data_IF_117072312277
#
_entry.id   IF_117072312277
#
_cell.length_a   1.000
_cell.length_b   1.000
_cell.length_c   1.000
_cell.angle_alpha   90.00
_cell.angle_beta   90.00
_cell.angle_gamma   90.00
#
_symmetry.space_group_name_H-M   'P 1'
#
loop_
_entity.id
_entity.type
_entity.pdbx_description
1 polymer ?
#
# COMPACT_ATOMS: atom_id res chain seq x y z
N UNK A 1 -5.27 -13.54 9.25
CA UNK A 1 -6.83 -14.53 9.01
C UNK A 1 -7.59 -13.71 8.33
N UNK A 2 -8.46 -12.49 8.79
CA UNK A 2 -9.08 -11.32 8.15
C UNK A 2 -8.32 -10.34 7.22
N UNK A 3 -7.49 -9.96 7.14
CA UNK A 3 -6.63 -9.24 5.98
C UNK A 3 -7.41 -9.43 4.70
N UNK A 4 -7.49 -9.92 4.05
CA UNK A 4 -8.76 -9.95 2.92
C UNK A 4 -9.72 -9.44 3.26
N UNK A 5 -10.83 -9.74 4.41
CA UNK A 5 -11.74 -8.57 4.64
C UNK A 5 -11.58 -7.25 5.06
N UNK A 6 -10.75 -6.72 6.05
CA UNK A 6 -10.08 -5.89 6.07
C UNK A 6 -9.36 -4.63 4.85
N UNK A 7 -8.81 -5.17 3.80
CA UNK A 7 -8.44 -4.73 2.98
C UNK A 7 -9.83 -4.58 1.80
N UNK A 8 -10.49 -5.28 1.52
CA UNK A 8 -11.78 -5.03 0.88
C UNK A 8 -12.31 -4.30 0.98
N UNK A 9 -12.88 -4.42 2.54
CA UNK A 9 -13.77 -2.97 2.78
C UNK A 9 -13.05 -1.74 3.01
N UNK A 10 -12.03 -1.25 3.24
CA UNK A 10 -11.26 -0.17 3.06
C UNK A 10 -11.44 0.26 1.45
N UNK A 11 -10.69 -0.87 0.85
CA UNK A 11 -11.27 -0.74 -0.75
C UNK A 11 -12.29 -0.36 -1.30
N UNK A 12 -13.35 -0.96 -0.43
CA UNK A 12 -14.76 -0.72 -1.20
C UNK A 12 -15.21 1.20 -0.29
N UNK A 13 -14.53 1.35 0.61
CA UNK A 13 -14.92 2.42 1.58
C UNK A 13 -14.39 3.70 0.16
N UNK A 14 -13.28 3.89 -0.16
CA UNK A 14 -12.32 4.33 -1.02
C UNK A 14 -13.16 4.45 -2.42
N UNK A 15 -13.86 3.56 -2.33
CA UNK A 15 -14.38 3.53 -3.73
C UNK A 15 -15.86 4.21 -3.83
N UNK A 16 -16.71 4.22 -2.48
CA UNK A 16 -17.93 4.86 -1.83
C UNK A 16 -17.07 6.36 -1.64
N UNK A 17 -16.17 6.84 -0.91
CA UNK A 17 -15.91 7.94 -0.76
C UNK A 17 -14.77 8.13 -1.62
N UNK A 18 -14.66 8.47 -2.47
CA UNK A 18 -13.33 8.85 -2.96
C UNK A 18 -12.88 10.24 -2.51
N UNK A 19 -13.56 10.47 -2.37
CA UNK A 19 -12.12 12.06 -1.95
C UNK A 19 -12.69 12.25 -0.16
N UNK A 20 -13.11 11.00 0.56
CA UNK A 20 -12.92 11.45 1.77
C UNK A 20 -12.28 10.55 2.37
N UNK A 21 -11.56 9.32 1.93
CA UNK A 21 -10.66 8.44 2.55
C UNK A 21 -9.42 8.84 1.56
N UNK A 22 -8.74 8.40 2.20
CA UNK A 22 -7.03 8.04 1.49
C UNK A 22 -6.16 7.04 1.80
N UNK A 23 -6.53 6.02 1.30
CA UNK A 23 -5.24 5.23 1.84
C UNK A 23 -3.21 4.90 1.32
N UNK A 24 -2.55 4.81 2.47
CA UNK A 24 -1.22 5.13 1.64
C UNK A 24 -0.82 3.93 1.84
N UNK A 25 0.32 3.52 0.87
CA UNK A 25 0.65 2.06 0.84
C UNK A 25 1.91 2.30 2.41
N UNK A 26 1.87 0.65 3.18
CA UNK A 26 2.56 0.33 4.00
C UNK A 26 3.62 -0.53 3.48
N UNK A 27 4.72 -0.67 4.44
CA UNK A 27 5.79 -1.85 3.84
C UNK A 27 5.12 -3.10 3.53
N UNK A 28 4.23 -3.91 4.75
CA UNK A 28 3.06 -4.78 4.33
C UNK A 28 2.38 -4.83 2.84
N UNK A 29 2.05 -3.70 2.01
CA UNK A 29 1.67 -4.03 0.94
C UNK A 29 2.76 -4.18 -0.13
N UNK A 30 3.23 -5.13 -0.06
CA UNK A 30 4.04 -5.43 -1.00
C UNK A 30 4.20 -7.20 -1.15
N UNK A 31 4.73 -7.70 -2.10
CA UNK A 31 4.51 -9.13 -2.74
C UNK A 31 5.35 -9.78 -1.65
N UNK A 32 6.37 -9.40 -1.38
CA UNK A 32 7.34 -10.14 -0.38
C UNK A 32 6.98 -10.37 0.86
N UNK A 33 6.23 -9.34 1.45
CA UNK A 33 5.89 -9.47 3.11
C UNK A 33 4.53 -9.64 2.95
N UNK A 34 4.06 -9.96 2.11
CA UNK A 34 2.34 -10.54 1.61
C UNK A 34 2.22 -11.88 1.68
N UNK A 35 3.65 -12.68 1.24
CA UNK A 35 4.05 -13.72 0.49
C UNK A 35 4.62 -14.82 1.95
N UNK A 36 5.25 -13.83 3.16
CA UNK A 36 5.80 -14.47 3.89
C UNK A 36 5.01 -14.41 5.32
N UNK A 37 4.43 -13.30 5.21
CA UNK A 37 3.12 -13.13 6.39
C UNK A 37 2.08 -12.96 6.42
N UNK A 38 1.48 -14.23 5.60
CA UNK A 38 0.77 -15.18 5.64
C UNK A 38 -0.96 -14.34 4.93
N UNK A 39 -0.76 -13.60 4.26
CA UNK A 39 -2.03 -12.37 3.56
C UNK A 39 -2.17 -13.65 2.03
N UNK A 40 -0.43 -14.03 1.22
CA UNK A 40 -1.41 -15.08 0.67
C UNK A 40 -1.81 -16.16 0.88
N UNK A 41 -1.28 -16.71 2.03
CA UNK A 41 -1.88 -18.09 2.18
C UNK A 41 -3.82 -17.90 2.90
N UNK A 42 -3.44 -16.74 3.40
CA UNK A 42 -5.11 -16.72 3.27
C UNK A 42 -6.02 -16.30 2.19
N UNK A 43 -5.32 -15.81 0.68
CA UNK A 43 -6.31 -15.75 0.00
C UNK A 43 -6.12 -17.35 -0.64
N UNK A 44 -5.08 -18.06 -0.44
CA UNK A 44 -5.26 -19.75 -1.27
C UNK A 44 -6.13 -19.86 -0.45
N UNK A 45 -6.36 -20.09 0.56
CA UNK A 45 -7.34 -20.98 1.79
C UNK A 45 -8.49 -20.41 1.26
N UNK A 46 -9.00 -19.10 1.25
CA UNK A 46 -10.39 -18.51 1.29
C UNK A 46 -10.85 -18.80 -0.12
N UNK A 47 -9.86 -18.86 -0.81
CA UNK A 47 -10.53 -18.41 -2.59
C UNK A 47 -10.00 -19.75 -3.71
N UNK A 48 -9.32 -20.60 -3.00
CA UNK A 48 -8.68 -22.08 -3.69
C UNK A 48 -7.59 -21.52 -4.50
N UNK A 49 -7.13 -20.43 -4.76
CA UNK A 49 -6.09 -20.14 -5.64
C UNK A 49 -5.39 -18.91 -5.71
N UNK A 50 -4.33 -18.22 -5.84
CA UNK A 50 -3.52 -17.30 -5.28
C UNK A 50 -4.07 -15.52 -6.56
N UNK A 51 -5.53 -15.96 -7.17
CA UNK A 51 -5.62 -14.92 -8.43
C UNK A 51 -6.28 -13.26 -7.23
N UNK A 52 -6.51 -13.22 -5.93
CA UNK A 52 -7.03 -13.04 -5.11
C UNK A 52 -5.55 -12.07 -4.65
N UNK A 53 -4.96 -12.59 -4.09
CA UNK A 53 -3.60 -12.22 -3.40
C UNK A 53 -3.02 -11.30 -5.21
N UNK A 54 -2.83 -11.64 -6.14
CA UNK A 54 -2.27 -10.94 -7.36
C UNK A 54 -3.26 -10.03 -7.51
N UNK A 55 -4.23 -9.77 -7.48
CA UNK A 55 -5.10 -8.05 -7.75
C UNK A 55 -4.71 -7.94 -6.66
N UNK A 56 -4.80 -7.59 -5.35
CA UNK A 56 -4.46 -7.31 -4.43
C UNK A 56 -2.89 -6.60 -4.36
N UNK A 57 -1.90 -7.31 -5.31
CA UNK A 57 -1.27 -6.83 -4.64
C UNK A 57 -0.79 -5.66 -6.13
N UNK A 58 -1.26 -6.02 -7.27
CA UNK A 58 -1.36 -5.19 -7.97
C UNK A 58 -2.20 -3.91 -7.51
N UNK A 59 -3.33 -4.37 -6.89
CA UNK A 59 -3.62 -2.90 -6.43
C UNK A 59 -2.59 -1.76 -5.32
N UNK A 60 -2.13 -2.48 -4.73
CA UNK A 60 -1.12 -2.03 -3.62
C UNK A 60 -0.04 -1.20 -4.53
N UNK A 61 0.69 -1.49 -5.46
CA UNK A 61 1.20 -0.44 -6.50
C UNK A 61 0.92 0.51 -6.75
N UNK A 62 -0.48 0.82 -6.61
CA UNK A 62 -1.03 2.14 -7.14
C UNK A 62 -1.23 3.08 -5.46
N UNK A 63 -1.33 2.72 -4.72
CA UNK A 63 -1.50 3.16 -3.22
C UNK A 63 -0.51 4.31 -3.26
N UNK A 64 -1.40 6.03 -2.93
CA UNK A 64 -0.07 6.57 -2.57
C UNK A 64 1.18 6.52 -1.43
N UNK A 65 2.61 6.78 -1.49
CA UNK A 65 3.32 6.20 -0.67
C UNK A 65 3.02 7.30 0.37
N UNK A 66 2.77 8.71 0.45
CA UNK A 66 2.59 9.65 1.39
C UNK A 66 1.54 10.78 1.27
N UNK A 67 0.98 11.43 2.55
CA UNK A 67 -0.12 12.81 1.73
C UNK A 67 0.64 13.55 3.03
N UNK A 68 -0.11 14.84 2.42
CA UNK A 68 -0.06 15.80 3.19
C UNK A 68 -0.97 16.79 3.51
N UNK A 69 -1.68 16.95 4.19
CA UNK A 69 -2.84 17.21 5.31
C UNK A 69 -2.41 19.02 5.74
N UNK A 70 -3.90 19.81 4.88
CA UNK A 70 -3.74 20.44 5.20
C UNK A 70 -2.21 21.88 5.04
N UNK A 71 -1.49 21.10 4.23
CA UNK A 71 -0.49 21.66 3.49
C UNK A 71 0.51 21.69 4.94
N UNK A 72 0.30 20.93 5.83
CA UNK A 72 1.17 21.02 7.32
C UNK A 72 1.36 19.80 7.59
N UNK A 73 0.78 18.74 7.47
CA UNK A 73 1.34 17.51 8.62
C UNK A 73 1.54 16.54 7.28
N UNK A 74 2.26 16.31 7.20
CA UNK A 74 3.33 15.21 6.56
C UNK A 74 2.83 13.90 7.19
N UNK A 75 1.93 13.14 6.18
CA UNK A 75 2.01 11.63 6.66
C UNK A 75 2.63 10.47 5.49
N UNK A 76 3.25 9.36 6.30
CA UNK A 76 3.61 8.44 5.74
C UNK A 76 3.85 7.07 6.85
N UNK A 77 4.06 5.67 6.34
CA UNK A 77 3.65 4.99 6.96
C UNK A 77 5.13 4.32 7.61
N UNK A 78 6.15 4.58 7.04
CA UNK A 78 7.52 4.52 8.12
C UNK A 78 8.02 5.80 8.26
N UNK A 79 8.95 6.57 7.59
CA UNK A 79 9.84 7.58 8.68
C UNK A 79 10.53 8.12 7.14
N UNK A 80 11.36 9.27 7.54
CA UNK A 80 12.17 9.65 6.83
C UNK A 80 13.07 9.25 6.00
N UNK A 81 13.93 9.31 4.82
CA UNK A 81 14.88 9.06 4.30
C UNK A 81 15.92 10.01 3.91
N UNK A 82 17.47 10.17 4.86
CA UNK A 82 18.00 10.79 4.85
C UNK A 82 18.21 11.46 2.93
N UNK A 83 17.95 10.74 2.07
CA UNK A 83 18.05 10.83 0.45
C UNK A 83 17.19 11.79 0.45
N UNK A 84 15.67 12.31 1.22
CA UNK A 84 14.89 12.73 0.90
C UNK A 84 14.54 14.09 1.78
N UNK A 85 14.61 15.19 0.70
CA UNK A 85 15.35 16.86 1.41
C UNK A 85 13.58 17.41 1.25
N UNK A 86 12.87 16.95 0.42
CA UNK A 86 12.13 17.99 0.34
C UNK A 86 10.79 16.80 -0.47
N UNK A 87 9.53 17.44 -0.60
CA UNK A 87 7.88 17.05 -1.03
C UNK A 87 8.57 16.51 -2.26
N UNK A 88 9.16 17.40 -3.42
CA UNK A 88 9.18 17.22 -4.71
C UNK A 88 10.28 16.23 -5.22
N UNK A 89 11.11 15.58 -4.30
CA UNK A 89 11.53 14.47 -4.11
C UNK A 89 10.28 13.18 -4.45
N UNK A 90 9.91 13.31 -4.00
CA UNK A 90 8.83 12.35 -3.10
C UNK A 90 7.77 12.22 -4.46
N UNK A 91 7.89 13.50 -5.08
CA UNK A 91 6.64 13.74 -5.61
C UNK A 91 7.05 12.61 -7.53
N UNK A 92 8.02 12.91 -7.67
CA UNK A 92 8.74 11.90 -8.88
C UNK A 92 9.28 10.54 -8.94
N UNK A 93 9.00 9.71 -7.67
CA UNK A 93 8.88 8.51 -7.71
C UNK A 93 8.06 7.81 -8.31
N UNK A 94 8.83 7.16 -9.31
CA UNK A 94 8.04 5.55 -9.93
C UNK A 94 7.34 5.03 -8.77
N UNK A 95 6.39 5.18 -8.41
CA UNK A 95 5.53 4.13 -7.35
C UNK A 95 4.99 2.90 -7.59
N UNK A 96 4.89 3.11 -8.99
CA UNK A 96 3.77 1.54 -9.55
C UNK A 96 4.86 0.90 -9.59
N UNK A 97 5.35 0.19 -8.46
CA UNK A 97 6.28 -0.99 -8.77
C UNK A 97 6.29 -1.93 -7.13
N UNK A 98 7.17 -3.08 -6.99
CA UNK A 98 6.83 -3.39 -6.14
C UNK A 98 7.95 -2.85 -4.92
N UNK A 99 8.30 -3.04 -4.00
CA UNK A 99 9.04 -1.90 -2.89
C UNK A 99 10.25 -2.98 -3.20
N UNK A 100 11.33 -1.61 -3.62
CA UNK A 100 12.60 -2.39 -3.83
C UNK A 100 13.29 -2.70 -2.31
N UNK A 101 14.28 -3.62 -2.49
CA UNK A 101 14.99 -3.53 -1.12
C UNK A 101 16.09 -2.59 -0.68
N UNK A 102 16.12 -1.47 -1.41
CA UNK A 102 16.70 -0.31 -0.64
C UNK A 102 16.12 1.00 -1.43
N UNK A 103 16.04 2.18 -0.32
CA UNK A 103 15.88 3.24 -0.70
C UNK A 103 16.51 3.97 -1.48
N UNK A 104 16.36 5.39 -2.15
CA UNK A 104 17.35 6.02 -2.43
C UNK A 104 18.03 6.46 -0.83
#
# INVERSE_FOLDING_TARGET
YYSVETVTLLVALKVRYPQRITILRGNHESRQITQVYGFYDECLRKYGNANVWKIFTDLFDYFPLTALVESEIFCLHGGLSPSIENLDNIRNFDRVQEVPHEGP
#
